data_IF_268863150256
#
_entry.id   IF_268863150256
#
_cell.length_a   1.000
_cell.length_b   1.000
_cell.length_c   1.000
_cell.angle_alpha   90.00
_cell.angle_beta   90.00
_cell.angle_gamma   90.00
#
_symmetry.space_group_name_H-M   'P 1'
#
loop_
_entity.id
_entity.type
_entity.pdbx_description
1 polymer ?
#
# COMPACT_ATOMS: atom_id res chain seq x y z
N UNK A 1 -15.97 3.70 17.20
CA UNK A 1 -16.04 2.47 16.26
C UNK A 1 -15.39 1.31 15.69
N UNK A 2 -15.65 0.50 15.72
CA UNK A 2 -14.06 -0.18 15.44
C UNK A 2 -15.03 -0.74 13.52
N UNK A 3 -13.40 -0.19 13.38
CA UNK A 3 -13.48 -0.23 11.90
C UNK A 3 -13.63 -1.74 11.30
N UNK A 4 -14.51 -2.21 10.47
CA UNK A 4 -14.50 -3.90 10.40
C UNK A 4 -13.35 -3.63 9.40
N UNK A 5 -12.39 -4.66 9.10
CA UNK A 5 -11.41 -4.44 7.79
C UNK A 5 -11.66 -4.48 6.62
N UNK A 6 -12.84 -5.06 6.46
CA UNK A 6 -13.51 -5.04 5.07
C UNK A 6 -13.92 -3.91 4.08
N UNK A 7 -14.06 -2.99 5.33
CA UNK A 7 -14.67 -1.88 4.51
C UNK A 7 -14.04 -0.67 3.94
N UNK A 8 -12.71 -0.82 4.53
CA UNK A 8 -11.44 0.12 3.77
C UNK A 8 -11.30 -0.80 2.16
N UNK A 9 -11.08 -1.73 2.54
CA UNK A 9 -11.19 -2.74 0.79
C UNK A 9 -12.20 -2.54 -0.52
N UNK A 10 -13.85 -2.21 0.16
CA UNK A 10 -14.41 -2.07 -0.67
C UNK A 10 -14.34 -0.58 -1.14
N UNK A 11 -14.28 0.24 -0.18
CA UNK A 11 -14.41 1.74 -0.34
C UNK A 11 -13.01 2.19 -1.54
N UNK A 12 -12.03 1.46 -1.15
CA UNK A 12 -10.99 1.43 -2.05
C UNK A 12 -11.16 1.01 -3.60
N UNK A 13 -11.61 0.37 -3.83
CA UNK A 13 -12.27 -0.29 -5.01
C UNK A 13 -13.11 0.49 -5.47
N UNK A 14 -14.44 0.78 -5.06
CA UNK A 14 -14.98 2.50 -5.64
C UNK A 14 -14.15 3.54 -5.77
N UNK A 15 -13.09 3.79 -5.17
CA UNK A 15 -12.45 5.02 -5.68
C UNK A 15 -11.09 4.73 -6.73
N UNK A 16 -11.00 3.59 -6.73
CA UNK A 16 -10.24 3.13 -8.11
C UNK A 16 -10.88 2.96 -9.12
N UNK A 17 -12.44 2.75 -8.86
CA UNK A 17 -13.29 2.54 -10.33
C UNK A 17 -13.41 3.80 -10.52
N UNK A 18 -14.21 4.71 -9.89
CA UNK A 18 -14.43 6.42 -10.23
C UNK A 18 -13.22 7.34 -10.51
N UNK A 19 -11.69 6.52 -9.78
CA UNK A 19 -10.89 7.04 -11.09
C UNK A 19 -10.09 7.00 -12.21
N UNK A 20 -10.73 5.78 -12.40
CA UNK A 20 -10.58 4.52 -13.71
C UNK A 20 -11.77 5.67 -14.67
N UNK A 21 -12.43 6.36 -14.20
CA UNK A 21 -13.21 7.21 -15.13
C UNK A 21 -13.01 8.25 -14.99
N UNK A 22 -11.80 8.76 -15.00
CA UNK A 22 -11.66 10.14 -14.50
C UNK A 22 -12.83 11.50 -13.95
N UNK A 23 -13.43 10.71 -12.94
CA UNK A 23 -14.57 11.48 -11.72
C UNK A 23 -14.01 12.13 -10.65
N UNK A 24 -14.35 13.18 -10.82
CA UNK A 24 -13.62 14.50 -9.82
C UNK A 24 -13.85 13.40 -8.32
N UNK A 25 -12.94 13.14 -8.22
CA UNK A 25 -12.54 12.72 -6.73
C UNK A 25 -11.52 13.76 -6.17
N UNK A 26 -12.04 14.47 -4.36
CA UNK A 26 -11.62 14.99 -3.85
C UNK A 26 -9.95 13.67 -2.47
N UNK A 27 -9.02 14.00 -3.81
CA UNK A 27 -7.92 13.57 -3.37
C UNK A 27 -7.19 14.36 -2.25
N UNK A 28 -7.18 15.31 -2.03
CA UNK A 28 -7.10 15.95 -0.73
C UNK A 28 -7.80 15.56 0.66
N UNK A 29 -9.18 15.15 0.75
CA UNK A 29 -9.88 14.35 2.07
C UNK A 29 -9.40 13.54 1.76
N UNK A 30 -9.27 12.66 1.00
CA UNK A 30 -9.05 10.93 0.56
C UNK A 30 -7.94 10.70 1.46
N UNK A 31 -6.99 11.61 1.29
CA UNK A 31 -5.92 11.31 2.02
C UNK A 31 -5.34 11.60 3.11
N UNK A 32 -6.41 12.29 3.50
CA UNK A 32 -5.88 12.92 4.82
C UNK A 32 -7.01 11.74 5.50
N UNK A 33 -7.91 11.34 5.34
CA UNK A 33 -8.68 10.07 5.89
C UNK A 33 -7.67 8.90 5.80
N UNK A 34 -6.87 8.41 4.95
CA UNK A 34 -6.12 7.24 5.15
C UNK A 34 -5.04 8.50 6.40
N UNK A 35 -4.27 8.96 6.59
CA UNK A 35 -3.70 9.80 7.54
C UNK A 35 -4.04 9.21 8.30
N UNK A 36 -5.14 9.76 8.67
CA UNK A 36 -5.89 9.58 10.14
C UNK A 36 -6.07 7.93 10.48
N UNK A 37 -6.27 7.36 9.84
CA UNK A 37 -6.37 5.81 9.93
C UNK A 37 -5.04 5.29 10.12
N UNK A 38 -3.97 5.78 9.05
CA UNK A 38 -2.81 5.17 9.83
C UNK A 38 -1.87 5.90 11.17
N UNK A 39 -2.36 7.00 11.91
CA UNK A 39 -2.37 7.40 13.04
C UNK A 39 -2.67 7.03 14.27
N UNK A 40 -3.98 6.71 13.95
CA UNK A 40 -4.86 6.03 15.04
C UNK A 40 -4.71 4.54 14.81
N UNK A 41 -4.53 4.31 14.11
CA UNK A 41 -4.18 2.41 14.07
C UNK A 41 -3.29 2.19 14.55
N UNK A 42 -1.74 2.32 14.03
CA UNK A 42 -0.61 2.04 14.11
C UNK A 42 0.07 2.18 15.64
N UNK A 43 -0.27 2.90 16.53
CA UNK A 43 0.01 2.79 17.85
C UNK A 43 -0.10 1.84 18.62
N UNK A 44 -1.54 1.43 18.01
CA UNK A 44 -2.12 0.28 18.72
C UNK A 44 -1.88 -1.16 18.06
N UNK A 45 -1.05 -1.11 16.87
CA UNK A 45 -0.40 -2.52 16.18
C UNK A 45 -1.56 -3.08 15.81
N UNK A 46 -2.75 -2.53 14.83
CA UNK A 46 -3.53 -2.90 14.14
C UNK A 46 -3.36 -3.02 12.68
N UNK A 47 -2.70 -3.80 12.13
CA UNK A 47 -1.30 -3.88 11.24
C UNK A 47 -2.46 -4.23 9.92
N UNK A 48 -3.50 -5.39 9.80
CA UNK A 48 -4.28 -5.00 8.79
C UNK A 48 -4.79 -3.56 8.22
N UNK A 49 -5.79 -2.92 9.19
CA UNK A 49 -6.37 -1.47 9.09
C UNK A 49 -5.07 -0.62 8.06
N UNK A 50 -3.80 -0.89 8.66
CA UNK A 50 -2.61 0.61 8.48
C UNK A 50 -2.40 -0.43 7.28
N UNK A 51 -1.92 -1.63 6.54
CA UNK A 51 -1.84 -1.85 5.64
C UNK A 51 -3.07 -1.42 4.41
N UNK A 52 -4.00 -1.65 5.03
CA UNK A 52 -5.43 -1.45 3.57
C UNK A 52 -4.87 0.47 4.03
N UNK A 53 -4.81 1.44 4.69
CA UNK A 53 -4.39 2.82 4.31
C UNK A 53 -3.22 3.26 3.35
N UNK A 54 -2.38 2.65 3.98
CA UNK A 54 -1.00 2.65 3.01
C UNK A 54 -1.44 2.16 1.60
N UNK A 55 -1.48 1.05 1.26
CA UNK A 55 -1.61 0.47 0.12
C UNK A 55 -3.06 1.19 -0.74
N UNK A 56 -4.23 1.75 0.06
CA UNK A 56 -4.90 3.03 -0.43
C UNK A 56 -4.12 3.93 -1.00
N UNK A 57 -3.25 4.43 -0.64
CA UNK A 57 -2.24 5.89 -0.82
C UNK A 57 -1.37 5.38 -2.12
N UNK A 58 -0.82 4.04 -1.73
CA UNK A 58 -0.30 3.68 -3.06
C UNK A 58 -0.93 3.76 -3.93
N UNK A 59 -2.05 3.14 -4.31
CA UNK A 59 -3.17 2.39 -5.38
C UNK A 59 -3.90 4.10 -6.17
N UNK A 60 -4.30 4.85 -5.37
CA UNK A 60 -4.36 6.39 -5.79
C UNK A 60 -3.09 6.89 -5.93
N UNK A 61 -2.22 6.43 -5.79
CA UNK A 61 -0.81 7.52 -6.32
C UNK A 61 -0.43 8.81 -5.30
N UNK A 62 -1.17 8.65 -4.21
CA UNK A 62 -1.05 9.92 -3.74
C UNK A 62 -0.36 9.76 -2.14
N UNK A 63 0.69 11.03 -1.67
CA UNK A 63 1.64 10.98 -1.07
C UNK A 63 1.38 10.73 0.57
N UNK A 64 2.12 9.87 1.16
CA UNK A 64 2.23 9.75 2.63
C UNK A 64 2.36 10.90 3.21
N UNK A 65 1.83 11.00 4.39
CA UNK A 65 2.19 12.51 5.20
C UNK A 65 3.35 11.63 6.18
N UNK A 66 4.55 12.72 6.43
CA UNK A 66 5.81 12.87 7.19
C UNK A 66 4.80 11.90 8.86
N UNK A 67 3.75 12.70 9.50
CA UNK A 67 3.34 12.14 10.49
C UNK A 67 2.88 10.52 10.54
N UNK A 68 2.07 10.17 9.48
CA UNK A 68 1.79 8.84 9.08
C UNK A 68 2.98 7.63 8.72
N UNK A 69 4.01 7.86 8.14
CA UNK A 69 5.39 6.96 7.87
C UNK A 69 5.96 7.35 9.26
N UNK A 70 6.10 8.01 10.37
CA UNK A 70 6.56 7.71 11.55
C UNK A 70 6.07 7.06 12.28
N UNK A 71 5.08 6.80 12.24
CA UNK A 71 4.21 5.67 13.33
C UNK A 71 4.24 4.51 13.05
N UNK A 72 3.96 4.40 11.39
CA UNK A 72 3.64 3.44 10.60
C UNK A 72 5.19 2.08 10.60
N UNK A 73 6.51 3.49 10.56
CA UNK A 73 7.58 2.67 10.41
C UNK A 73 8.18 2.13 11.64
N UNK A 74 7.61 2.44 12.47
CA UNK A 74 7.86 1.81 14.12
C UNK A 74 6.95 0.33 14.62
N UNK A 75 6.05 0.20 13.56
CA UNK A 75 5.10 -1.41 13.62
C UNK A 75 6.20 -2.37 13.32
N UNK A 76 5.84 -3.09 14.43
CA UNK A 76 6.66 -4.54 13.94
C UNK A 76 5.88 -5.49 13.30
N UNK A 77 5.56 -5.37 11.87
CA UNK A 77 4.82 -5.48 10.81
C UNK A 77 5.27 -5.70 9.60
N UNK A 78 5.70 -6.73 8.66
CA UNK A 78 6.24 -6.75 7.70
C UNK A 78 5.65 -6.33 6.69
N UNK A 79 3.94 -6.60 6.52
CA UNK A 79 2.78 -5.69 5.33
C UNK A 79 3.24 -4.50 5.26
N UNK A 80 3.52 -4.19 6.88
CA UNK A 80 3.43 -2.56 6.65
C UNK A 80 4.79 -1.97 6.21
N UNK A 81 5.86 -2.66 6.45
CA UNK A 81 7.29 -2.27 5.99
C UNK A 81 7.17 -2.42 4.64
N UNK A 82 6.94 -3.44 4.17
CA UNK A 82 7.01 -3.78 2.52
C UNK A 82 6.08 -2.65 1.96
N UNK A 83 4.92 -2.05 2.52
CA UNK A 83 4.05 -1.23 2.24
C UNK A 83 4.62 0.66 1.89
N UNK A 84 5.41 0.78 2.82
CA UNK A 84 6.22 1.72 3.04
C UNK A 84 7.34 2.16 2.18
N UNK A 85 8.45 0.64 1.99
CA UNK A 85 9.18 0.64 0.80
C UNK A 85 8.61 0.82 -0.22
N UNK A 86 7.64 -0.19 -0.75
CA UNK A 86 7.01 -0.11 -2.00
C UNK A 86 6.70 1.99 -2.23
N UNK A 87 6.23 2.12 -1.15
CA UNK A 87 5.83 3.81 -1.52
C UNK A 87 7.18 4.58 -1.12
N UNK A 88 7.97 4.53 -0.88
CA UNK A 88 9.17 5.33 -0.76
C UNK A 88 9.83 5.09 -2.38
N UNK A 89 9.79 3.54 -3.13
CA UNK A 89 10.37 3.44 -4.24
C UNK A 89 9.49 4.44 -5.31
N UNK A 90 8.29 4.30 -4.95
CA UNK A 90 7.24 5.52 -6.24
C UNK A 90 6.86 6.34 -5.69
N UNK A 91 8.20 7.21 -4.74
CA UNK A 91 8.64 8.61 -4.69
C UNK A 91 7.36 9.19 -3.87
N UNK A 92 5.91 8.43 -2.88
CA UNK A 92 5.00 8.51 -2.02
C UNK A 92 5.61 9.68 -0.92
N UNK A 93 6.76 9.02 -0.23
CA UNK A 93 7.23 9.03 1.11
C UNK A 93 8.34 10.35 0.36
N UNK A 94 8.20 11.60 1.03
CA UNK A 94 9.51 12.76 1.13
C UNK A 94 10.48 11.85 1.96
N UNK A 95 11.73 12.21 1.78
CA UNK A 95 13.24 12.07 2.57
C UNK A 95 12.80 13.57 3.47
N UNK A 96 13.72 13.15 4.52
CA UNK A 96 14.57 12.00 5.21
C UNK A 96 13.41 10.98 5.41
N UNK A 97 13.84 9.63 5.04
CA UNK A 97 12.72 8.57 6.47
C UNK A 97 13.97 7.89 6.47
N UNK A 98 13.94 7.51 7.67
CA UNK A 98 15.45 6.41 8.31
C UNK A 98 14.41 4.84 8.21
N UNK A 99 15.16 3.95 7.36
CA UNK A 99 14.67 2.31 7.46
C UNK A 99 15.87 1.96 8.29
N UNK A 100 16.60 2.62 8.91
CA UNK A 100 17.84 1.19 9.99
C UNK A 100 17.19 0.25 10.78
N UNK A 101 16.32 0.51 11.20
CA UNK A 101 15.50 -0.81 11.81
C UNK A 101 14.73 -1.83 11.09
N UNK A 102 14.87 -1.28 9.84
CA UNK A 102 14.36 -2.46 8.57
C UNK A 102 15.55 -3.41 7.84
N UNK A 103 16.79 -2.47 7.49
CA UNK A 103 18.13 -2.49 7.73
C UNK A 103 18.59 -4.12 8.50
N UNK A 104 18.76 -3.65 9.69
CA UNK A 104 18.91 -4.67 10.58
C UNK A 104 17.81 -5.79 10.84
N UNK A 105 17.11 -5.83 10.05
CA UNK A 105 16.80 -7.33 9.71
C UNK A 105 16.96 -8.12 8.09
N UNK A 106 17.88 -7.30 7.78
CA UNK A 106 18.33 -7.80 6.10
C UNK A 106 19.25 -8.75 6.41
N UNK A 107 19.47 -10.08 7.12
CA UNK A 107 20.07 -10.57 7.35
C UNK A 107 19.69 -12.37 7.50
N UNK A 108 20.75 -13.64 7.59
CA UNK A 108 20.05 -14.92 7.30
C UNK A 108 19.09 -15.18 8.44
N UNK A 109 19.68 -14.78 9.51
CA UNK A 109 18.62 -15.23 10.38
C UNK A 109 17.13 -14.77 10.73
N UNK A 110 16.99 -13.62 10.08
CA UNK A 110 15.46 -12.93 9.91
C UNK A 110 14.35 -13.84 9.18
N UNK A 111 15.29 -14.49 8.11
CA UNK A 111 14.65 -15.13 7.07
C UNK A 111 14.30 -16.51 7.95
N UNK A 112 14.41 -16.91 8.85
CA UNK A 112 13.76 -18.05 9.87
C UNK A 112 12.75 -17.43 11.26
N UNK A 113 13.12 -15.98 10.99
CA UNK A 113 12.07 -14.90 11.96
C UNK A 113 11.11 -14.69 11.75
N UNK A 114 10.53 -13.91 12.39
CA UNK A 114 8.81 -13.20 12.46
C UNK A 114 8.87 -12.08 11.38
N UNK A 115 9.89 -11.34 11.20
CA UNK A 115 9.98 -10.85 9.92
C UNK A 115 10.72 -11.20 8.62
N UNK A 116 11.00 -12.83 8.42
CA UNK A 116 10.87 -13.08 7.64
C UNK A 116 10.64 -12.55 5.97
N UNK A 117 9.16 -12.18 5.89
CA UNK A 117 9.01 -11.96 4.87
C UNK A 117 9.42 -10.38 4.06
N UNK A 118 9.33 -9.83 5.02
CA UNK A 118 10.31 -8.48 4.90
C UNK A 118 11.86 -8.30 4.78
N UNK A 119 12.64 -9.24 5.32
CA UNK A 119 13.86 -10.14 4.85
C UNK A 119 14.41 -9.80 3.61
N UNK A 120 13.24 -11.29 3.28
CA UNK A 120 13.32 -11.81 1.84
C UNK A 120 13.04 -10.78 0.76
N UNK A 121 11.76 -9.92 0.67
CA UNK A 121 11.19 -9.15 -0.25
C UNK A 121 11.95 -7.92 -0.16
N UNK A 122 12.41 -7.61 0.48
CA UNK A 122 13.04 -6.05 -0.13
C UNK A 122 14.49 -6.79 0.00
N UNK A 123 15.31 -7.80 0.07
CA UNK A 123 16.37 -8.02 -0.73
C UNK A 123 15.71 -8.59 -2.15
N UNK A 124 14.98 -8.91 -2.55
CA UNK A 124 14.71 -9.48 -3.81
C UNK A 124 14.23 -7.83 -4.51
N UNK A 125 13.65 -7.74 -4.52
CA UNK A 125 13.09 -5.95 -4.56
C UNK A 125 14.56 -5.07 -5.21
N UNK A 126 15.09 -5.46 -4.16
CA UNK A 126 16.61 -4.44 -3.82
C UNK A 126 16.19 -3.16 -3.36
N UNK A 127 15.21 -3.22 -2.79
CA UNK A 127 14.96 -1.98 -1.85
C UNK A 127 15.94 -1.44 -0.10
N UNK A 128 16.26 -2.64 -0.05
CA UNK A 128 17.41 -2.58 0.73
C UNK A 128 18.67 -3.73 0.59
N UNK A 129 19.98 -3.58 1.13
CA UNK A 129 20.78 -3.66 1.17
C UNK A 129 20.79 -5.13 2.13
N UNK A 130 21.42 -5.93 1.85
CA UNK A 130 21.91 -6.97 2.22
C UNK A 130 22.85 -6.56 3.85
N UNK A 131 22.50 -6.91 5.66
CA UNK A 131 23.20 -6.99 6.42
C UNK A 131 24.52 -7.28 5.77
N UNK A 132 25.85 -6.46 5.52
CA UNK A 132 27.24 -7.18 4.94
C UNK A 132 27.50 -7.31 3.70
N UNK A 133 28.51 -7.85 3.36
CA UNK A 133 28.96 -7.63 1.80
C UNK A 133 28.50 -8.87 0.88
N UNK A 134 27.42 -9.99 1.58
CA UNK A 134 27.18 -11.06 1.17
C UNK A 134 25.53 -10.82 0.73
N UNK A 135 25.16 -11.56 -0.06
CA UNK A 135 23.48 -11.00 -0.28
C UNK A 135 22.64 -12.55 0.62
N UNK A 136 22.10 -12.26 1.69
CA UNK A 136 21.68 -12.80 2.51
C UNK A 136 20.72 -13.99 2.21
N UNK A 137 20.27 -13.65 1.64
CA UNK A 137 18.57 -14.36 0.38
C UNK A 137 19.88 -15.54 -0.48
N UNK A 138 20.23 -14.92 -1.02
CA UNK A 138 21.20 -15.61 -2.26
C UNK A 138 21.71 -16.95 -1.19
N UNK A 139 22.76 -16.76 -0.11
CA UNK A 139 23.36 -17.64 0.09
C UNK A 139 22.91 -18.39 1.31
N UNK A 140 21.28 -18.16 1.37
CA UNK A 140 20.45 -19.40 2.43
C UNK A 140 19.99 -20.33 1.39
N UNK A 141 20.06 -21.41 1.64
CA UNK A 141 19.49 -22.91 0.94
C UNK A 141 18.13 -22.69 0.58
N UNK A 142 17.51 -22.88 1.48
CA UNK A 142 15.84 -22.69 1.24
C UNK A 142 15.70 -21.56 0.45
N UNK A 143 15.63 -20.43 1.17
CA UNK A 143 15.23 -18.94 0.25
C UNK A 143 15.97 -18.79 -0.74
N UNK A 144 17.41 -18.98 -1.10
CA UNK A 144 17.95 -18.62 -2.21
C UNK A 144 17.64 -19.80 -3.74
N UNK A 145 17.02 -21.03 -3.30
CA UNK A 145 16.31 -21.22 -4.46
C UNK A 145 14.47 -20.26 -4.48
N UNK A 146 13.90 -19.77 -3.98
CA UNK A 146 13.06 -19.10 -3.94
C UNK A 146 13.11 -17.90 -4.73
N UNK A 147 14.80 -16.99 -4.43
CA UNK A 147 14.32 -15.86 -5.59
C UNK A 147 15.26 -16.42 -7.06
N UNK A 148 15.99 -17.76 -7.01
CA UNK A 148 16.62 -18.61 -8.09
C UNK A 148 15.37 -18.44 -9.23
N UNK A 149 13.99 -19.04 -8.27
CA UNK A 149 12.89 -19.26 -9.30
C UNK A 149 11.75 -17.88 -9.64
N UNK A 150 12.69 -16.22 -9.05
CA UNK A 150 11.87 -15.19 -8.99
C UNK A 150 10.70 -15.33 -8.42
N UNK A 151 10.61 -15.82 -7.11
CA UNK A 151 9.32 -15.63 -6.79
C UNK A 151 9.36 -14.60 -5.49
N UNK A 152 8.41 -13.76 -5.82
CA UNK A 152 7.66 -12.90 -5.01
C UNK A 152 6.40 -13.16 -4.27
N UNK A 153 6.35 -12.75 -2.99
CA UNK A 153 5.17 -12.55 -2.21
C UNK A 153 4.22 -11.17 -2.68
N UNK A 154 5.21 -10.31 -2.62
CA UNK A 154 4.47 -8.89 -3.28
C UNK A 154 4.50 -8.27 -4.57
N UNK A 155 3.55 -7.92 -5.27
CA UNK A 155 3.36 -7.16 -6.58
C UNK A 155 3.30 -6.26 -6.42
N UNK A 156 4.18 -5.29 -6.49
CA UNK A 156 4.21 -3.97 -6.13
C UNK A 156 3.67 -2.96 -7.84
N UNK A 157 3.19 -3.71 -8.80
CA UNK A 157 2.69 -3.16 -9.82
C UNK A 157 1.51 -4.37 -10.13
N UNK A 158 0.32 -4.55 -8.95
CA UNK A 158 -0.95 -5.33 -9.05
C UNK A 158 -1.23 -3.72 -9.46
N UNK A 159 -1.54 -2.85 -9.37
CA UNK A 159 -2.50 -1.58 -9.60
C UNK A 159 -2.28 -0.90 -10.95
N UNK A 160 -1.06 -1.34 -11.83
CA UNK A 160 -1.18 -0.85 -12.87
C UNK A 160 -2.04 -2.50 -14.06
N UNK A 161 -1.59 -3.56 -13.07
CA UNK A 161 -2.05 -4.96 -14.04
C UNK A 161 -3.73 -4.62 -13.87
N UNK A 162 -3.87 -4.49 -12.62
CA UNK A 162 -5.69 -4.42 -12.34
C UNK A 162 -6.48 -3.18 -12.44
N UNK A 163 -6.09 -2.59 -13.67
CA UNK A 163 -7.00 -1.06 -13.57
C UNK A 163 -8.49 -1.82 -13.66
N UNK A 164 -9.64 -1.05 -12.47
CA UNK A 164 -10.32 -1.44 -12.62
C UNK A 164 -11.07 -0.97 -13.53
N UNK A 165 -12.55 -1.63 -14.36
CA UNK A 165 -12.95 -1.23 -15.59
C UNK A 165 -14.52 -0.93 -15.44
N UNK A 166 -14.82 0.56 -14.87
CA UNK A 166 -15.98 0.64 -14.39
C UNK A 166 -16.60 1.38 -16.49
N UNK A 167 -17.19 1.03 -16.72
CA UNK A 167 -18.11 1.27 -17.76
C UNK A 167 -19.04 2.77 -17.31
N UNK A 168 -18.59 4.19 -18.00
CA UNK A 168 -19.60 4.98 -17.45
C UNK A 168 -20.62 4.32 -17.65
N UNK A 169 -21.40 5.21 -16.60
CA UNK A 169 -22.79 4.98 -16.58
C UNK A 169 -23.35 6.36 -17.17
N UNK A 170 -23.87 6.54 -18.40
CA UNK A 170 -24.80 6.91 -18.99
C UNK A 170 -25.46 7.94 -18.29
N UNK A 171 -24.93 9.37 -17.65
CA UNK A 171 -26.06 10.22 -16.88
C UNK A 171 -27.27 9.96 -17.38
N UNK A 172 -28.57 9.48 -16.81
CA UNK A 172 -29.70 9.47 -17.22
C UNK A 172 -29.99 10.99 -17.83
N UNK A 173 -30.19 11.42 -19.12
CA UNK A 173 -30.56 12.45 -19.75
C UNK A 173 -32.30 12.96 -18.90
N UNK A 174 -32.14 13.97 -18.01
CA UNK A 174 -33.15 14.35 -17.89
C UNK A 174 -34.10 15.40 -18.85
N UNK A 175 -33.07 15.75 -19.78
CA UNK A 175 -34.35 16.90 -20.57
C UNK A 175 -35.26 16.40 -21.10
N UNK A 176 -35.87 16.03 -20.50
CA UNK A 176 -37.66 15.86 -20.46
C UNK A 176 -38.62 16.41 -20.37
N UNK A 177 -38.18 17.91 -20.35
CA UNK A 177 -39.85 18.88 -20.04
C UNK A 177 -40.79 18.60 -20.80
N UNK A 178 -41.81 18.10 -20.45
CA UNK A 178 -42.77 18.45 -20.88
C UNK A 178 -43.79 18.89 -19.85
N UNK A 179 -43.60 20.80 -20.23
CA UNK A 179 -45.05 21.38 -19.32
C UNK A 179 -45.83 21.45 -20.49
N UNK A 180 -47.02 20.78 -20.13
CA UNK A 180 -48.45 20.56 -20.85
C UNK A 180 -49.06 20.65 -19.82
N UNK A 181 -50.13 22.07 -19.86
CA UNK A 181 -51.32 22.14 -18.90
C UNK A 181 -52.28 21.88 -20.17
N UNK A 182 -53.64 21.70 -19.46
CA UNK A 182 -54.58 21.26 -19.75
C UNK A 182 -56.51 21.03 -18.87
N UNK A 183 -56.46 21.42 -18.18
CA UNK A 183 -57.94 21.43 -17.97
C UNK A 183 -58.13 21.43 -16.29
#
# INVERSE_FOLDING_TARGET
AMSDPSTISYVIHELLAYKGINYPLDFSHIREVFSILIKSHAPINHGSEVAWALWSLIALNLPITPAAVNVASKMNDSIVAILLLDAYSKKLIKPPIDFSNYQSLMTKRELYGDQWLLSYEANVKKWLPSHGSVDHVNSDICFGHLKTASVEFYDDKWVEKNKPKKKPKTIPDYSGGDGGGGY
#
